data_IF_348874111497
#
_entry.id   IF_348874111497
#
_cell.length_a   1.000
_cell.length_b   1.000
_cell.length_c   1.000
_cell.angle_alpha   90.00
_cell.angle_beta   90.00
_cell.angle_gamma   90.00
#
_symmetry.space_group_name_H-M   'P 1'
#
loop_
_entity.id
_entity.type
_entity.pdbx_description
1 polymer ?
#
# COMPACT_ATOMS: atom_id res chain seq x y z
N UNK A 1 -8.93 -4.06 15.00
CA UNK A 1 -9.40 -2.89 15.17
C UNK A 1 -9.13 -2.27 13.69
N UNK A 2 -9.73 -0.97 13.66
CA UNK A 2 -9.52 -0.43 12.13
C UNK A 2 -7.97 -0.21 11.78
N UNK A 3 -7.31 0.68 13.27
CA UNK A 3 -6.06 1.38 12.95
C UNK A 3 -4.97 0.09 13.33
N UNK A 4 -5.10 -1.25 13.75
CA UNK A 4 -4.28 -2.31 13.44
C UNK A 4 -4.16 -3.03 11.78
N UNK A 5 -5.28 -2.68 11.09
CA UNK A 5 -5.56 -3.63 9.76
C UNK A 5 -4.61 -2.57 8.55
N UNK A 6 -4.58 -1.25 8.83
CA UNK A 6 -4.16 -0.42 8.20
C UNK A 6 -2.14 -0.20 8.54
N UNK A 7 -1.79 -0.55 9.52
CA UNK A 7 -0.60 -0.85 9.98
C UNK A 7 -0.32 -2.08 10.22
N UNK A 8 -0.68 -3.26 9.40
CA UNK A 8 -0.78 -4.77 9.14
C UNK A 8 -0.17 -4.30 7.03
N UNK A 9 -1.51 -3.76 6.69
CA UNK A 9 -1.43 -3.45 5.48
C UNK A 9 0.37 -2.24 4.91
N UNK A 10 0.56 -1.63 6.02
CA UNK A 10 1.51 -0.91 5.65
C UNK A 10 3.05 -1.55 5.46
N UNK A 11 3.01 -2.58 6.68
CA UNK A 11 4.07 -3.21 6.80
C UNK A 11 4.12 -4.87 5.80
N UNK A 12 2.79 -5.26 5.52
CA UNK A 12 2.95 -6.43 4.62
C UNK A 12 3.03 -5.51 2.75
N UNK A 13 2.78 -3.98 2.57
CA UNK A 13 3.59 -4.05 1.60
C UNK A 13 4.88 -3.92 1.22
N UNK A 14 5.66 -4.11 2.25
CA UNK A 14 7.10 -4.03 2.14
C UNK A 14 7.54 -5.16 1.56
N UNK A 15 6.53 -6.58 1.99
CA UNK A 15 7.25 -7.47 1.69
C UNK A 15 6.45 -8.79 0.56
N UNK A 16 5.01 -9.54 0.74
CA UNK A 16 4.33 -10.13 -0.44
C UNK A 16 2.94 -9.61 -0.20
N UNK A 17 2.44 -9.01 -1.25
CA UNK A 17 1.66 -8.36 -1.43
C UNK A 17 0.27 -9.09 -1.75
N UNK A 18 0.51 -10.43 -2.38
CA UNK A 18 -0.32 -10.85 -3.10
C UNK A 18 -1.14 -12.24 -1.95
N UNK A 19 -0.08 -12.77 -0.97
CA UNK A 19 -0.94 -13.72 -0.24
C UNK A 19 -1.50 -13.04 1.15
N UNK A 20 -1.62 -11.41 1.18
CA UNK A 20 -2.46 -10.56 2.10
C UNK A 20 -3.69 -9.91 1.24
N UNK A 21 -3.69 -9.80 0.00
CA UNK A 21 -5.10 -9.29 -1.00
C UNK A 21 -5.45 -10.52 -0.71
N UNK A 22 -4.70 -11.63 -0.89
CA UNK A 22 -5.88 -13.06 -0.63
C UNK A 22 -6.46 -13.45 0.38
N UNK A 23 -5.97 -13.71 1.32
CA UNK A 23 -6.43 -13.13 2.67
C UNK A 23 -7.49 -12.71 3.17
N UNK A 24 -7.37 -11.26 2.76
CA UNK A 24 -8.34 -10.09 2.72
C UNK A 24 -9.49 -10.33 1.88
N UNK A 25 -9.50 -10.90 0.53
CA UNK A 25 -10.95 -11.49 -0.21
C UNK A 25 -11.18 -12.64 0.06
N UNK A 26 -10.34 -13.36 0.53
CA UNK A 26 -10.91 -15.10 1.21
C UNK A 26 -11.67 -15.05 2.49
N UNK A 27 -11.89 -13.62 2.85
CA UNK A 27 -12.99 -13.50 4.35
C UNK A 27 -12.65 -13.60 5.53
N UNK A 28 -11.79 -13.63 5.52
CA UNK A 28 -10.35 -13.86 7.01
C UNK A 28 -10.69 -12.45 7.52
N UNK A 29 -11.89 -11.76 7.27
CA UNK A 29 -11.71 -10.04 8.25
C UNK A 29 -13.41 -10.51 8.02
N UNK A 30 -14.38 -11.14 8.59
CA UNK A 30 -15.52 -10.90 8.42
C UNK A 30 -16.60 -9.82 9.32
N UNK A 31 -15.17 -8.61 9.93
CA UNK A 31 -16.09 -7.89 10.95
C UNK A 31 -15.06 -6.75 9.90
N UNK A 32 -14.63 -6.78 9.08
CA UNK A 32 -14.12 -5.43 8.30
C UNK A 32 -14.95 -5.04 7.14
N UNK A 33 -15.33 -3.51 7.14
CA UNK A 33 -16.34 -3.40 5.76
C UNK A 33 -15.05 -3.27 4.46
N UNK A 34 -15.74 -3.45 3.91
CA UNK A 34 -15.63 -3.20 2.19
C UNK A 34 -14.60 -1.97 1.81
N UNK A 35 -15.05 -1.11 2.46
CA UNK A 35 -14.30 0.35 2.47
C UNK A 35 -13.00 0.83 3.33
N UNK A 36 -12.77 -0.38 4.46
CA UNK A 36 -11.66 -0.44 5.03
C UNK A 36 -10.91 -1.57 4.87
N UNK A 37 -10.93 -2.77 3.87
CA UNK A 37 -10.90 -3.30 2.93
C UNK A 37 -10.31 -2.96 1.93
N UNK A 38 -10.52 -1.99 1.16
CA UNK A 38 -10.28 -1.54 0.26
C UNK A 38 -9.01 -0.67 0.57
N UNK A 39 -9.07 0.38 1.75
CA UNK A 39 -8.80 0.73 2.04
C UNK A 39 -7.18 0.15 2.28
N UNK A 40 -7.18 -0.81 2.75
CA UNK A 40 -6.10 -2.10 3.19
C UNK A 40 -4.74 -1.88 1.89
N UNK A 41 -5.63 -2.43 1.20
CA UNK A 41 -5.51 -2.97 -0.12
C UNK A 41 -4.66 -1.63 -0.79
N UNK A 42 -4.94 -0.70 -1.01
CA UNK A 42 -4.49 0.43 -1.64
C UNK A 42 -3.21 0.76 -0.62
N UNK A 43 -3.33 0.68 0.71
CA UNK A 43 -2.02 1.48 1.47
C UNK A 43 -1.04 0.15 1.31
N UNK A 44 -1.38 -1.16 1.04
CA UNK A 44 -0.30 -2.05 0.91
C UNK A 44 0.01 -1.82 -0.29
N UNK A 45 -0.11 -1.58 -1.75
CA UNK A 45 -0.27 -1.43 -2.92
C UNK A 45 0.64 -0.08 -3.13
N UNK A 46 0.41 0.84 -2.17
CA UNK A 46 1.23 2.07 -2.26
C UNK A 46 2.48 2.10 -1.59
N UNK A 47 2.68 1.01 -0.68
CA UNK A 47 4.14 0.93 0.19
C UNK A 47 4.74 0.18 -0.69
N UNK A 48 4.48 -0.65 -1.39
CA UNK A 48 5.25 -1.59 -2.73
C UNK A 48 5.48 -0.76 -3.65
N UNK A 49 4.97 0.30 -4.24
CA UNK A 49 5.19 1.31 -4.95
C UNK A 49 6.63 2.23 -4.55
N UNK A 50 6.53 2.48 -3.43
CA UNK A 50 8.09 3.28 -2.23
C UNK A 50 8.83 2.04 -2.24
N UNK A 51 8.58 1.14 -2.27
CA UNK A 51 9.49 -0.15 -2.05
C UNK A 51 10.74 -0.29 -3.38
N UNK A 52 9.05 -0.33 -4.60
CA UNK A 52 10.15 -0.39 -6.13
C UNK A 52 10.76 1.11 -6.24
N UNK A 53 10.61 1.59 -5.70
CA UNK A 53 11.11 3.08 -6.32
C UNK A 53 12.50 3.03 -5.30
N UNK A 54 12.62 2.57 -4.61
CA UNK A 54 13.60 2.33 -3.10
C UNK A 54 15.17 1.14 -4.33
N UNK A 55 14.17 0.10 -4.84
CA UNK A 55 14.74 -1.00 -5.26
C UNK A 55 15.13 -0.01 -7.12
N UNK A 56 14.34 0.82 -7.66
CA UNK A 56 15.31 1.12 -8.72
C UNK A 56 15.93 2.57 -8.62
N UNK A 57 16.06 3.09 -7.52
CA UNK A 57 17.35 3.99 -7.41
C UNK A 57 18.29 3.37 -7.08
N UNK A 58 18.70 2.36 -6.45
CA UNK A 58 19.79 1.35 -5.92
C UNK A 58 20.50 0.81 -6.68
N UNK A 59 19.36 -0.11 -7.87
CA UNK A 59 19.85 -0.92 -9.01
C UNK A 59 19.40 -0.27 -10.62
N UNK A 60 19.26 0.86 -10.31
CA UNK A 60 18.76 1.22 -12.34
C UNK A 60 19.50 1.77 -12.49
N UNK A 61 20.20 1.56 -13.98
CA UNK A 61 21.13 1.82 -14.74
C UNK A 61 20.91 2.79 -16.02
N UNK A 62 19.85 3.43 -16.04
CA UNK A 62 19.26 3.95 -17.16
C UNK A 62 18.74 5.77 -16.70
N UNK A 63 19.02 6.68 -18.14
CA UNK A 63 19.10 7.88 -17.36
C UNK A 63 17.36 8.46 -17.21
N UNK A 64 16.67 7.50 -16.98
CA UNK A 64 15.02 7.53 -17.13
C UNK A 64 14.81 7.58 -15.57
N UNK A 65 15.74 6.72 -14.62
CA UNK A 65 15.73 6.13 -13.40
C UNK A 65 15.17 7.14 -12.39
N UNK A 66 15.79 8.65 -12.42
CA UNK A 66 14.64 9.90 -11.69
C UNK A 66 13.84 9.73 -12.01
N UNK A 67 13.14 9.76 -13.42
CA UNK A 67 11.82 10.15 -13.47
C UNK A 67 10.78 8.82 -12.97
N UNK A 68 11.33 7.80 -13.31
CA UNK A 68 10.64 6.21 -12.55
C UNK A 68 10.70 6.46 -11.00
N UNK A 69 11.87 6.64 -10.08
CA UNK A 69 11.58 6.86 -9.05
C UNK A 69 10.71 7.87 -8.30
N UNK A 70 10.87 9.05 -9.06
CA UNK A 70 9.59 10.30 -8.76
C UNK A 70 8.44 9.65 -8.73
N UNK A 71 7.94 9.48 -10.07
CA UNK A 71 6.56 8.86 -10.60
C UNK A 71 6.05 7.41 -9.05
N UNK A 72 6.95 6.61 -9.14
CA UNK A 72 6.68 5.32 -8.01
C UNK A 72 6.35 5.74 -6.30
N UNK A 73 7.31 7.15 -5.92
CA UNK A 73 6.97 7.47 -4.48
C UNK A 73 5.88 8.55 -4.76
N UNK A 74 5.47 9.04 -6.22
CA UNK A 74 3.93 9.75 -6.02
C UNK A 74 2.89 9.11 -5.83
N UNK A 75 2.71 7.80 -6.94
CA UNK A 75 1.89 7.16 -6.85
C UNK A 75 2.24 6.07 -5.45
N UNK A 76 2.96 5.78 -4.96
CA UNK A 76 3.13 5.45 -3.74
C UNK A 76 1.94 6.03 -2.32
N UNK A 77 2.78 7.76 -2.69
CA UNK A 77 1.96 8.36 -1.41
C UNK A 77 0.38 8.72 -2.01
N UNK A 78 0.07 9.05 -3.08
CA UNK A 78 -1.34 9.05 -3.42
C UNK A 78 -2.06 8.43 -3.09
N UNK A 79 -1.81 6.62 -3.29
CA UNK A 79 -2.48 5.56 -2.72
C UNK A 79 -2.77 5.50 -1.37
N UNK A 80 -1.64 5.49 -0.71
CA UNK A 80 -1.55 5.57 0.47
C UNK A 80 -2.33 6.85 0.88
N UNK A 81 -2.22 7.82 0.88
CA UNK A 81 -3.18 8.85 1.49
C UNK A 81 -4.42 8.66 0.95
N UNK A 82 -4.88 8.40 -0.08
CA UNK A 82 -6.11 7.75 -0.63
C UNK A 82 -6.93 6.52 0.30
N UNK A 83 -5.73 5.28 0.31
CA UNK A 83 -6.21 4.22 1.54
C UNK A 83 -6.80 4.99 2.84
N UNK A 84 -5.91 5.86 3.60
CA UNK A 84 -6.41 6.15 4.71
C UNK A 84 -7.31 6.99 4.78
N UNK A 85 -7.78 7.62 4.17
CA UNK A 85 -8.65 8.74 3.32
C UNK A 85 -10.49 7.62 3.66
N UNK A 86 -10.22 6.48 2.44
CA UNK A 86 -11.50 5.75 2.45
C UNK A 86 -11.39 4.87 3.31
N UNK A 87 -10.48 4.45 4.30
CA UNK A 87 -10.52 3.67 5.64
C UNK A 87 -11.35 3.95 6.85
N UNK A 88 -11.92 5.63 6.67
CA UNK A 88 -12.08 6.27 7.60
C UNK A 88 -11.19 5.98 8.90
N UNK A 89 -9.86 6.04 8.87
CA UNK A 89 -8.54 5.72 9.69
C UNK A 89 -8.31 7.25 9.96
N UNK A 90 -8.95 8.36 9.18
CA UNK A 90 -7.95 9.70 9.29
C UNK A 90 -8.65 10.61 10.41
N UNK A 91 -10.06 9.99 10.77
CA UNK A 91 -10.85 10.85 11.60
C UNK A 91 -10.91 10.50 13.08
N UNK A 92 -9.92 9.31 13.75
CA UNK A 92 -9.96 9.02 15.05
C UNK A 92 -8.12 9.12 15.29
#
# INVERSE_FOLDING_TARGET
GKSGLAMLSFAVGFTDIDPFILSVLGGHFPHVSMQELTGAILIAAGSNNILKAGYTAIFGKHAVVRCVVVYLVLLGLVSIGWGFFISGTFLL
#
